data_IF_003389700293
#
_entry.id   IF_003389700293
#
_cell.length_a   1.000
_cell.length_b   1.000
_cell.length_c   1.000
_cell.angle_alpha   90.00
_cell.angle_beta   90.00
_cell.angle_gamma   90.00
#
_symmetry.space_group_name_H-M   'P 1'
#
loop_
_entity.id
_entity.type
_entity.pdbx_description
1 polymer ?
#
# COMPACT_ATOMS: atom_id res chain seq x y z
N UNK A 1 -11.93 -34.04 -39.62
CA UNK A 1 -11.81 -32.55 -40.69
C UNK A 1 -10.87 -31.77 -39.45
N UNK A 2 -9.71 -31.90 -39.64
CA UNK A 2 -8.72 -31.02 -39.15
C UNK A 2 -9.06 -29.45 -39.43
N UNK A 3 -9.38 -28.59 -38.45
CA UNK A 3 -9.59 -27.42 -38.86
C UNK A 3 -9.36 -26.74 -37.06
N UNK A 4 -7.58 -26.13 -37.04
CA UNK A 4 -7.15 -24.79 -36.73
C UNK A 4 -7.63 -24.48 -35.04
N UNK A 5 -6.86 -25.23 -34.26
CA UNK A 5 -6.61 -24.64 -33.04
C UNK A 5 -5.18 -24.18 -33.06
N UNK A 6 -4.97 -22.62 -33.37
CA UNK A 6 -3.95 -22.03 -34.10
C UNK A 6 -3.91 -21.46 -32.73
N UNK A 7 -3.25 -22.38 -31.56
CA UNK A 7 -2.80 -21.95 -30.08
C UNK A 7 -1.52 -20.49 -30.36
N UNK A 8 -2.61 -19.52 -30.35
CA UNK A 8 -2.03 -18.10 -30.51
C UNK A 8 -0.85 -18.42 -29.27
N UNK A 9 0.79 -18.63 -29.46
CA UNK A 9 1.89 -18.25 -28.02
C UNK A 9 1.21 -17.14 -27.34
N UNK A 10 1.00 -17.29 -26.39
CA UNK A 10 0.50 -16.28 -25.69
C UNK A 10 2.00 -15.10 -25.64
N UNK A 11 2.48 -13.91 -26.09
CA UNK A 11 3.25 -12.88 -26.14
C UNK A 11 4.47 -13.47 -24.82
N UNK A 12 5.83 -14.45 -24.81
CA UNK A 12 5.96 -14.13 -23.57
C UNK A 12 6.62 -13.06 -23.47
N UNK A 13 6.68 -12.23 -22.09
CA UNK A 13 6.60 -10.96 -21.21
C UNK A 13 8.36 -11.74 -21.43
N UNK A 14 9.21 -10.81 -21.74
CA UNK A 14 10.96 -10.59 -21.35
C UNK A 14 10.86 -9.40 -20.38
N UNK A 15 11.73 -9.75 -19.85
CA UNK A 15 12.65 -8.29 -18.69
C UNK A 15 12.42 -6.86 -19.52
N UNK A 16 12.71 -6.81 -21.12
CA UNK A 16 12.74 -5.59 -21.36
C UNK A 16 11.09 -4.80 -21.55
N UNK A 17 10.36 -5.77 -21.38
CA UNK A 17 8.32 -5.06 -21.15
C UNK A 17 8.50 -4.39 -20.16
N UNK A 18 9.29 -5.41 -18.56
CA UNK A 18 9.53 -4.86 -17.23
C UNK A 18 9.99 -3.35 -17.45
N UNK A 19 10.78 -3.36 -18.20
CA UNK A 19 11.54 -2.19 -18.04
C UNK A 19 10.91 -0.84 -18.97
N UNK A 20 10.31 -1.13 -20.20
CA UNK A 20 9.54 -0.34 -20.49
C UNK A 20 8.14 0.37 -19.78
N UNK A 21 7.57 -0.85 -19.21
CA UNK A 21 6.66 -0.65 -18.20
C UNK A 21 7.43 0.72 -16.71
N UNK A 22 8.21 0.39 -16.34
CA UNK A 22 9.49 1.18 -15.73
C UNK A 22 10.04 3.03 -15.78
N UNK A 23 9.82 2.77 -17.21
CA UNK A 23 10.01 3.87 -18.25
C UNK A 23 8.48 5.00 -17.96
N UNK A 24 7.07 4.39 -17.45
CA UNK A 24 6.09 5.24 -17.38
C UNK A 24 6.14 5.80 -15.89
N UNK A 25 6.93 5.17 -14.93
CA UNK A 25 7.20 5.69 -13.53
C UNK A 25 8.24 6.70 -13.77
N UNK A 26 9.26 6.75 -14.67
CA UNK A 26 10.57 7.68 -14.94
C UNK A 26 9.89 8.74 -15.29
N UNK A 27 8.91 8.71 -16.40
CA UNK A 27 8.03 10.18 -16.93
C UNK A 27 7.15 10.55 -15.62
N UNK A 28 6.50 9.66 -14.96
CA UNK A 28 5.82 10.74 -14.01
C UNK A 28 6.92 11.44 -13.07
N UNK A 29 8.27 10.82 -12.74
CA UNK A 29 9.10 11.57 -11.75
C UNK A 29 9.67 12.35 -12.62
N UNK A 30 9.66 12.52 -14.23
CA UNK A 30 10.39 13.68 -14.75
C UNK A 30 8.68 14.79 -15.01
N UNK A 31 7.44 14.87 -15.19
CA UNK A 31 6.83 15.52 -15.02
C UNK A 31 6.79 16.14 -13.59
N UNK A 32 6.76 14.96 -12.25
CA UNK A 32 6.76 15.73 -11.12
C UNK A 32 7.77 16.88 -10.64
N UNK A 33 9.33 16.17 -11.20
CA UNK A 33 10.17 17.69 -11.30
C UNK A 33 9.95 18.70 -11.90
N UNK A 34 9.50 18.93 -13.23
CA UNK A 34 9.14 19.85 -13.72
C UNK A 34 8.19 20.82 -13.42
N UNK A 35 6.95 20.05 -12.89
CA UNK A 35 5.72 20.83 -11.66
C UNK A 35 6.22 21.39 -10.60
N UNK A 36 7.47 21.17 -9.96
CA UNK A 36 7.73 21.46 -8.46
C UNK A 36 7.06 20.68 -7.77
N UNK A 37 6.70 19.72 -7.64
CA UNK A 37 6.13 19.04 -6.69
C UNK A 37 7.10 18.73 -5.83
N UNK A 38 6.71 18.00 -4.12
CA UNK A 38 7.85 17.86 -3.48
C UNK A 38 8.56 16.73 -3.79
N UNK A 39 9.84 17.00 -3.18
CA UNK A 39 10.89 15.89 -3.52
C UNK A 39 10.80 14.33 -3.16
N UNK A 40 10.16 14.46 -2.22
CA UNK A 40 9.97 13.15 -1.39
C UNK A 40 8.72 12.15 -2.13
N UNK A 41 8.07 13.16 -2.89
CA UNK A 41 6.61 12.00 -3.93
C UNK A 41 7.64 11.40 -4.90
N UNK A 42 8.69 11.77 -5.80
CA UNK A 42 8.72 11.37 -6.61
C UNK A 42 10.09 10.45 -6.24
N UNK A 43 10.99 10.44 -5.21
CA UNK A 43 11.67 9.07 -5.02
C UNK A 43 10.68 8.15 -4.13
N UNK A 44 10.23 8.41 -3.22
CA UNK A 44 9.20 6.86 -2.98
C UNK A 44 8.62 6.77 -3.94
N UNK A 45 8.45 6.93 -5.19
CA UNK A 45 7.67 6.30 -6.18
C UNK A 45 8.61 5.57 -6.60
N UNK A 46 9.81 5.96 -7.14
CA UNK A 46 11.14 5.07 -8.01
C UNK A 46 11.68 4.18 -6.75
N UNK A 47 11.48 3.92 -5.28
CA UNK A 47 11.24 3.28 -3.97
C UNK A 47 10.42 2.15 -4.38
N UNK A 48 9.48 2.41 -4.56
CA UNK A 48 8.33 1.69 -4.08
C UNK A 48 8.32 0.64 -5.38
N UNK A 49 8.46 1.29 -6.91
CA UNK A 49 8.62 0.38 -8.00
C UNK A 49 9.90 -0.85 -8.40
N UNK A 50 10.89 -0.17 -7.49
CA UNK A 50 12.02 -1.47 -7.43
C UNK A 50 11.89 -2.08 -6.28
N UNK A 51 11.27 -1.77 -4.77
CA UNK A 51 10.53 -2.72 -4.52
C UNK A 51 9.62 -3.86 -4.33
N UNK A 52 8.54 -3.13 -5.46
CA UNK A 52 7.59 -4.27 -6.47
C UNK A 52 8.94 -4.94 -7.01
N UNK A 53 9.17 -4.45 -7.83
CA UNK A 53 10.18 -5.52 -8.58
C UNK A 53 10.56 -6.55 -8.15
N UNK A 54 11.38 -6.17 -7.16
CA UNK A 54 12.24 -7.13 -5.92
C UNK A 54 11.15 -7.86 -5.73
N UNK A 55 9.98 -7.35 -5.00
CA UNK A 55 8.98 -8.47 -4.07
C UNK A 55 8.10 -8.97 -5.34
N UNK A 56 7.89 -8.80 -6.16
CA UNK A 56 7.15 -9.86 -6.90
C UNK A 56 8.57 -10.84 -8.03
N UNK A 57 9.55 -10.71 -8.13
CA UNK A 57 10.59 -11.69 -8.24
C UNK A 57 10.76 -12.75 -7.62
N UNK A 58 11.22 -12.03 -5.80
CA UNK A 58 11.16 -13.24 -4.81
C UNK A 58 9.76 -13.96 -5.00
N UNK A 59 8.42 -13.55 -4.77
CA UNK A 59 7.35 -14.38 -4.58
C UNK A 59 7.59 -15.63 -5.80
N UNK A 60 7.76 -15.36 -6.93
CA UNK A 60 7.51 -16.10 -8.05
C UNK A 60 8.50 -17.49 -7.90
N UNK A 61 9.78 -17.02 -6.60
CA UNK A 61 10.55 -17.77 -6.11
C UNK A 61 10.12 -18.88 -5.02
N UNK A 62 9.61 -18.19 -3.98
CA UNK A 62 9.27 -18.43 -2.96
C UNK A 62 8.16 -19.26 -2.83
N UNK A 63 7.26 -19.05 -4.00
CA UNK A 63 5.27 -20.04 -4.32
C UNK A 63 6.01 -21.16 -4.70
N UNK A 64 6.93 -21.22 -5.77
CA UNK A 64 7.46 -22.71 -6.48
C UNK A 64 7.36 -24.29 -4.89
N UNK A 65 8.20 -24.22 -3.92
CA UNK A 65 8.20 -24.80 -2.98
C UNK A 65 6.92 -25.23 -1.98
N UNK A 66 6.42 -24.03 -2.01
CA UNK A 66 4.69 -23.86 -1.01
C UNK A 66 3.98 -24.48 -2.13
N UNK A 67 3.81 -24.83 -3.59
CA UNK A 67 2.96 -25.17 -4.38
C UNK A 67 3.19 -26.69 -4.50
N UNK A 68 4.13 -27.08 -3.91
CA UNK A 68 4.58 -28.89 -3.83
C UNK A 68 4.44 -28.60 -2.44
N UNK A 69 4.34 -28.82 -1.24
CA UNK A 69 4.13 -28.27 -0.13
C UNK A 69 2.85 -28.96 0.63
N UNK A 70 2.81 -29.79 0.96
CA UNK A 70 1.49 -29.97 2.10
C UNK A 70 0.87 -29.01 3.31
N UNK A 71 -0.30 -29.75 3.78
CA UNK A 71 -1.07 -28.08 4.78
C UNK A 71 -0.23 -27.46 5.68
N UNK A 72 1.05 -28.16 6.08
CA UNK A 72 2.04 -26.97 6.88
C UNK A 72 2.77 -26.03 6.05
N UNK A 73 3.67 -26.29 4.97
CA UNK A 73 3.76 -25.30 4.20
C UNK A 73 3.20 -23.99 3.65
N UNK A 74 1.55 -24.51 3.42
CA UNK A 74 0.22 -23.49 3.45
C UNK A 74 0.29 -22.90 4.71
N UNK A 75 0.02 -23.40 6.17
CA UNK A 75 0.10 -22.49 7.11
C UNK A 75 1.09 -21.81 7.57
N UNK A 76 2.55 -22.52 6.76
CA UNK A 76 3.81 -21.28 6.92
C UNK A 76 3.42 -20.25 6.25
N UNK A 77 2.92 -20.43 4.98
CA UNK A 77 3.15 -18.86 4.36
C UNK A 77 2.05 -18.19 5.11
N UNK A 78 0.87 -18.44 5.10
CA UNK A 78 -0.06 -17.69 6.06
C UNK A 78 0.33 -17.02 6.91
N UNK A 79 1.43 -17.25 7.83
CA UNK A 79 1.67 -17.41 9.36
C UNK A 79 2.80 -16.16 8.85
N UNK A 80 3.25 -16.62 7.57
CA UNK A 80 4.51 -15.48 7.01
C UNK A 80 3.60 -14.27 6.37
N UNK A 81 2.60 -14.19 5.99
CA UNK A 81 2.19 -13.40 5.09
C UNK A 81 1.33 -12.02 6.18
N UNK A 82 0.83 -13.18 7.48
CA UNK A 82 0.47 -11.75 8.17
C UNK A 82 1.66 -11.22 9.23
N UNK A 83 2.61 -11.78 9.57
CA UNK A 83 4.11 -11.41 10.14
C UNK A 83 4.32 -10.21 9.08
N UNK A 84 4.85 -10.65 7.80
CA UNK A 84 4.59 -9.38 6.92
C UNK A 84 4.29 -8.19 6.63
N UNK A 85 2.65 -8.68 7.19
CA UNK A 85 1.33 -7.60 6.65
C UNK A 85 1.69 -6.76 7.83
N UNK A 86 2.19 -7.23 9.17
CA UNK A 86 2.05 -6.28 10.68
C UNK A 86 3.29 -5.73 10.27
N UNK A 87 4.31 -6.05 9.96
CA UNK A 87 5.55 -5.23 9.74
C UNK A 87 5.71 -4.07 8.77
N UNK A 88 4.46 -4.49 7.83
CA UNK A 88 4.42 -2.78 6.28
C UNK A 88 3.51 -2.41 7.06
N UNK A 89 2.81 -2.47 7.88
CA UNK A 89 1.50 -1.75 8.73
C UNK A 89 1.97 -1.11 9.61
N UNK A 90 2.95 -1.57 10.69
CA UNK A 90 3.33 -0.58 12.03
C UNK A 90 4.54 0.12 11.15
N UNK A 91 5.84 -0.34 10.15
CA UNK A 91 6.99 0.11 10.11
C UNK A 91 6.85 0.90 8.68
N UNK A 92 6.31 0.58 7.93
CA UNK A 92 6.23 1.57 6.55
C UNK A 92 4.60 2.03 6.35
N UNK A 93 3.65 2.01 6.20
CA UNK A 93 2.41 2.63 6.34
C UNK A 93 2.03 3.48 7.64
N UNK A 94 2.13 3.19 8.91
CA UNK A 94 1.82 4.05 10.03
C UNK A 94 2.77 5.56 10.11
N UNK A 95 2.05 6.72 10.24
CA UNK A 95 2.91 7.50 10.01
C UNK A 95 3.18 8.08 11.84
N UNK A 96 2.01 7.32 12.90
CA UNK A 96 1.93 7.71 13.99
C UNK A 96 1.82 6.39 14.75
N UNK A 97 2.65 6.81 15.91
CA UNK A 97 2.96 4.68 16.52
C UNK A 97 2.78 5.02 18.30
N UNK A 98 2.31 4.14 18.64
CA UNK A 98 2.17 3.83 19.92
C UNK A 98 2.80 2.57 20.67
N UNK A 99 3.26 2.46 21.96
CA UNK A 99 4.37 1.51 22.28
C UNK A 99 3.91 0.21 22.12
N UNK A 100 2.46 -0.29 22.54
CA UNK A 100 2.35 -1.73 22.05
C UNK A 100 1.85 -2.04 20.37
N UNK A 101 2.95 -1.65 19.70
CA UNK A 101 2.57 -1.55 18.26
C UNK A 101 2.17 -2.82 17.50
N UNK A 102 2.93 -3.81 18.10
CA UNK A 102 3.28 -6.02 16.79
C UNK A 102 2.13 -6.44 17.30
N UNK A 103 1.92 -6.73 18.71
CA UNK A 103 1.50 -7.94 19.21
C UNK A 103 -0.16 -7.79 18.81
N UNK A 104 -0.92 -6.01 19.05
CA UNK A 104 -2.39 -5.35 18.55
C UNK A 104 -2.52 -6.12 17.45
N UNK A 105 -1.46 -5.27 16.92
CA UNK A 105 -2.10 -5.65 15.00
C UNK A 105 -1.93 -6.69 14.65
N UNK A 106 -0.68 -7.63 15.02
CA UNK A 106 -0.68 -8.77 14.05
C UNK A 106 -1.76 -9.71 15.05
N UNK A 107 -2.22 -9.60 16.15
CA UNK A 107 -3.70 -10.37 16.19
C UNK A 107 -5.00 -9.52 15.85
N UNK A 108 -4.80 -8.36 15.29
CA UNK A 108 -6.31 -7.84 14.34
C UNK A 108 -6.31 -8.77 13.30
N UNK A 109 -4.90 -8.53 12.47
CA UNK A 109 -4.84 -9.22 11.61
C UNK A 109 -5.01 -10.77 11.18
N UNK A 110 -4.33 -11.27 12.32
CA UNK A 110 -4.58 -12.69 12.45
C UNK A 110 -6.13 -13.22 12.68
N UNK A 111 -6.24 -12.52 13.55
CA UNK A 111 -7.60 -13.16 13.77
C UNK A 111 -8.83 -12.54 12.94
N UNK A 112 -8.51 -11.81 12.10
CA UNK A 112 -9.54 -11.26 11.18
C UNK A 112 -9.02 -12.20 9.91
N UNK A 113 -7.94 -12.31 9.47
CA UNK A 113 -7.69 -12.91 8.05
C UNK A 113 -7.87 -14.75 8.18
N UNK A 114 -7.15 -14.78 9.08
CA UNK A 114 -7.62 -16.78 9.43
C UNK A 114 -8.64 -16.78 9.41
N UNK A 115 -9.56 -16.63 10.23
CA UNK A 115 -10.98 -17.03 9.83
C UNK A 115 -11.41 -16.54 9.16
N UNK A 116 -11.89 -15.51 8.02
CA UNK A 116 -11.97 -15.27 6.96
C UNK A 116 -11.77 -15.86 5.78
N UNK A 117 -10.51 -16.42 5.50
CA UNK A 117 -9.78 -16.93 4.71
C UNK A 117 -9.94 -18.97 4.65
N UNK A 118 -10.43 -19.18 5.79
CA UNK A 118 -10.85 -20.73 5.99
C UNK A 118 -12.21 -20.81 6.34
N UNK A 119 -13.09 -20.10 6.13
CA UNK A 119 -14.38 -20.06 6.30
C UNK A 119 -14.97 -19.81 4.67
N UNK A 120 -14.12 -18.95 4.64
CA UNK A 120 -14.37 -18.32 2.78
C UNK A 120 -13.89 -19.44 1.76
N UNK A 121 -12.74 -20.01 1.96
CA UNK A 121 -12.32 -21.02 1.27
C UNK A 121 -12.84 -22.37 1.39
N UNK A 122 -13.58 -22.84 2.67
CA UNK A 122 -13.79 -23.91 2.57
C UNK A 122 -15.85 -23.87 1.92
N UNK A 123 -16.17 -22.42 3.10
CA UNK A 123 -17.78 -22.85 2.44
C UNK A 123 -18.25 -21.71 1.18
N UNK A 124 -17.11 -21.01 1.00
CA UNK A 124 -18.04 -20.10 0.21
C UNK A 124 -17.20 -20.27 -1.23
N UNK A 125 -16.08 -20.79 -1.40
CA UNK A 125 -15.59 -21.12 -3.10
C UNK A 125 -15.88 -22.57 -3.26
N UNK A 126 -16.41 -23.26 -2.14
CA UNK A 126 -16.37 -25.13 -2.11
C UNK A 126 -14.97 -25.95 -2.80
N UNK A 127 -13.96 -25.63 -2.01
CA UNK A 127 -12.98 -25.95 -2.35
C UNK A 127 -12.44 -27.13 -1.22
N UNK A 128 -12.40 -28.27 -1.95
CA UNK A 128 -11.70 -29.78 -1.41
C UNK A 128 -11.25 -30.33 -1.77
N UNK A 129 -9.89 -29.93 -1.34
CA UNK A 129 -9.45 -29.69 0.57
C UNK A 129 -9.28 -28.18 -0.15
N UNK A 130 -9.69 -27.19 1.02
CA UNK A 130 -9.49 -26.06 1.53
C UNK A 130 -7.90 -25.18 1.27
N UNK A 131 -7.25 -26.11 1.47
CA UNK A 131 -5.71 -25.64 1.46
C UNK A 131 -5.12 -25.98 0.21
N UNK A 132 -5.81 -26.05 -1.14
CA UNK A 132 -4.98 -26.54 -2.20
C UNK A 132 -4.35 -24.73 -2.64
N UNK A 133 -2.61 -24.86 -2.68
CA UNK A 133 -2.21 -23.51 -2.64
C UNK A 133 -2.08 -22.60 -3.53
N UNK A 134 -2.52 -23.50 -4.70
CA UNK A 134 -2.66 -22.29 -6.10
C UNK A 134 -4.16 -21.37 -6.33
N UNK A 135 -4.97 -21.87 -5.72
CA UNK A 135 -5.86 -21.01 -4.99
C UNK A 135 -5.81 -20.05 -3.80
N UNK A 136 -5.87 -20.77 -2.80
CA UNK A 136 -5.70 -20.23 -1.45
C UNK A 136 -4.95 -19.17 -1.19
N UNK A 137 -3.70 -19.50 -1.95
CA UNK A 137 -2.03 -18.16 -1.79
C UNK A 137 -2.51 -17.00 -1.87
N UNK A 138 -3.01 -16.79 -3.25
CA UNK A 138 -3.33 -15.49 -3.94
C UNK A 138 -4.86 -15.22 -3.03
N UNK A 139 -5.99 -15.69 -2.58
CA UNK A 139 -7.08 -15.18 -1.89
C UNK A 139 -6.18 -14.25 -0.73
N UNK A 140 -5.57 -15.25 0.14
CA UNK A 140 -4.80 -14.77 1.38
C UNK A 140 -4.19 -13.61 1.25
N UNK A 141 -3.51 -13.47 0.19
CA UNK A 141 -2.47 -12.11 -0.43
C UNK A 141 -3.54 -10.89 -0.49
N UNK A 142 -4.27 -11.76 -1.15
CA UNK A 142 -5.31 -10.47 -1.87
C UNK A 142 -6.00 -9.67 -0.13
N UNK A 143 -6.50 -10.73 0.73
CA UNK A 143 -7.28 -10.18 1.81
C UNK A 143 -6.12 -9.34 3.08
N UNK A 144 -5.24 -9.96 2.59
CA UNK A 144 -3.99 -9.04 3.73
C UNK A 144 -3.72 -8.26 3.12
N UNK A 145 -3.34 -7.91 2.04
CA UNK A 145 -3.34 -6.71 1.42
C UNK A 145 -4.24 -5.35 1.39
N UNK A 146 -5.44 -5.86 1.40
CA UNK A 146 -6.39 -5.07 1.59
C UNK A 146 -7.01 -4.45 3.03
N UNK A 147 -6.84 -5.71 3.89
CA UNK A 147 -6.80 -5.01 5.32
C UNK A 147 -6.25 -4.58 5.88
N UNK A 148 -4.48 -4.63 5.68
CA UNK A 148 -3.10 -4.00 5.97
C UNK A 148 -4.06 -2.33 5.79
N UNK A 149 -4.22 -2.08 4.82
CA UNK A 149 -4.76 -0.50 4.19
C UNK A 149 -5.74 -0.02 4.96
N UNK A 150 -6.83 -1.02 5.06
CA UNK A 150 -7.63 -0.24 5.76
C UNK A 150 -7.68 0.30 7.33
N UNK A 151 -7.12 -0.82 7.99
CA UNK A 151 -6.75 -1.10 9.28
C UNK A 151 -5.68 0.00 9.69
N UNK A 152 -4.80 0.44 9.36
CA UNK A 152 -3.41 1.31 9.04
C UNK A 152 -4.57 3.00 8.96
N UNK A 153 -5.51 2.84 8.05
CA UNK A 153 -6.21 3.94 7.97
C UNK A 153 -6.88 4.23 9.05
N UNK A 154 -8.06 3.46 9.78
CA UNK A 154 -8.04 2.90 10.67
C UNK A 154 -7.89 3.41 12.13
N UNK A 155 -6.71 2.98 12.34
CA UNK A 155 -5.37 3.09 13.34
C UNK A 155 -5.07 4.95 13.64
N UNK A 156 -4.85 5.04 12.44
CA UNK A 156 -4.13 6.37 12.13
C UNK A 156 -5.16 7.46 12.70
N UNK A 157 -6.63 7.54 12.03
CA UNK A 157 -8.00 8.49 11.88
C UNK A 157 -7.91 8.45 13.66
N UNK A 158 -7.94 7.46 14.60
CA UNK A 158 -8.32 6.99 15.88
C UNK A 158 -7.34 7.91 16.40
N UNK A 159 -6.02 7.87 16.42
CA UNK A 159 -5.00 8.09 16.82
C UNK A 159 -4.56 10.15 16.77
N UNK A 160 -5.01 10.03 15.31
CA UNK A 160 -4.98 11.90 15.22
C UNK A 160 -6.51 12.33 15.98
N UNK A 161 -7.32 11.46 16.08
CA UNK A 161 -8.76 12.37 16.83
C UNK A 161 -8.50 12.29 17.80
N UNK A 162 -7.79 11.40 18.65
CA UNK A 162 -7.58 12.03 19.86
C UNK A 162 -6.53 12.27 20.58
N UNK A 163 -5.65 13.01 19.69
CA UNK A 163 -4.64 13.70 20.26
C UNK A 163 -5.43 15.30 19.85
N UNK A 164 -5.95 15.53 18.75
CA UNK A 164 -6.62 16.78 18.06
C UNK A 164 -7.46 17.21 19.16
N UNK A 165 -8.35 16.12 19.63
CA UNK A 165 -9.91 16.67 20.32
C UNK A 165 -9.62 15.90 21.67
N UNK A 166 -8.59 15.52 22.18
CA UNK A 166 -8.33 15.51 23.53
C UNK A 166 -9.13 16.02 24.75
N UNK A 167 -9.39 17.48 24.38
CA UNK A 167 -10.15 17.86 25.70
C UNK A 167 -11.70 17.45 25.83
N UNK A 168 -12.26 17.19 24.47
CA UNK A 168 -13.76 16.97 24.68
C UNK A 168 -13.78 15.50 25.08
N UNK A 169 -12.83 14.85 24.80
CA UNK A 169 -12.32 13.22 25.03
C UNK A 169 -12.47 13.20 26.63
N UNK A 170 -11.35 13.80 27.42
CA UNK A 170 -11.49 14.12 28.61
C UNK A 170 -12.72 14.76 29.36
N UNK A 171 -13.65 15.58 28.96
CA UNK A 171 -14.86 16.05 29.24
C UNK A 171 -15.41 15.45 29.38
N UNK A 172 -16.37 14.20 28.44
CA UNK A 172 -16.75 13.43 28.11
C UNK A 172 -16.45 12.24 29.49
N UNK A 173 -15.18 11.85 29.83
CA UNK A 173 -14.89 10.95 30.99
C UNK A 173 -15.16 11.63 32.18
N UNK A 174 -14.79 13.00 32.60
CA UNK A 174 -15.48 14.03 33.73
C UNK A 174 -16.82 14.09 33.76
N UNK A 175 -17.61 13.74 32.77
CA UNK A 175 -18.56 14.04 33.35
C UNK A 175 -19.49 12.47 33.24
N UNK A 176 -18.32 10.99 33.24
CA UNK A 176 -18.46 10.14 33.65
C UNK A 176 -18.85 9.22 32.46
N UNK A 177 -18.75 9.34 31.71
CA UNK A 177 -18.78 8.62 30.14
C UNK A 177 -17.98 7.18 30.49
N UNK A 178 -18.60 5.95 29.85
CA UNK A 178 -17.52 4.82 29.69
C UNK A 178 -16.39 5.49 28.69
N UNK A 179 -15.29 4.56 28.83
CA UNK A 179 -14.18 3.88 27.28
C UNK A 179 -14.89 4.08 26.50
N UNK A 180 -16.02 3.39 26.10
CA UNK A 180 -16.56 3.08 25.12
C UNK A 180 -17.88 3.82 24.58
N UNK A 181 -18.50 4.67 25.48
CA UNK A 181 -19.41 5.68 25.09
C UNK A 181 -18.26 7.36 24.98
N UNK A 182 -17.37 7.95 25.34
CA UNK A 182 -16.51 8.33 25.14
C UNK A 182 -16.08 8.52 23.41
N UNK A 183 -15.49 7.44 22.90
CA UNK A 183 -15.08 6.93 22.15
C UNK A 183 -15.53 6.46 20.81
N UNK A 184 -17.04 5.96 21.47
CA UNK A 184 -17.94 5.24 19.95
C UNK A 184 -17.64 6.99 18.99
N UNK A 185 -18.36 8.00 19.02
CA UNK A 185 -17.75 8.66 17.48
C UNK A 185 -17.48 8.61 16.39
N UNK A 186 -15.25 8.65 17.34
CA UNK A 186 -13.74 8.28 16.89
C UNK A 186 -14.00 7.24 16.13
N UNK A 187 -14.49 5.82 17.09
CA UNK A 187 -14.52 4.44 15.82
C UNK A 187 -15.30 4.63 15.07
N UNK A 188 -16.40 4.90 14.59
CA UNK A 188 -17.58 4.84 13.79
C UNK A 188 -17.02 5.75 12.73
N UNK A 189 -16.56 7.16 12.81
CA UNK A 189 -15.85 7.53 11.79
C UNK A 189 -14.53 6.91 11.67
N UNK A 190 -14.02 6.58 12.26
CA UNK A 190 -12.62 5.55 11.82
C UNK A 190 -12.60 4.16 10.88
N UNK A 191 -13.87 3.77 11.80
CA UNK A 191 -14.18 2.37 10.45
C UNK A 191 -14.90 2.73 9.12
N UNK A 192 -15.89 3.93 9.22
CA UNK A 192 -15.82 5.03 7.86
C UNK A 192 -15.07 4.81 6.90
N UNK A 193 -14.37 5.50 7.45
CA UNK A 193 -13.08 5.89 6.57
C UNK A 193 -12.25 4.29 6.29
N UNK A 194 -12.05 3.64 6.93
CA UNK A 194 -11.22 2.41 6.69
C UNK A 194 -12.16 1.77 5.48
N UNK A 195 -13.54 2.01 5.47
CA UNK A 195 -14.20 0.74 4.43
C UNK A 195 -14.43 1.30 3.30
N UNK A 196 -14.41 2.88 3.33
CA UNK A 196 -14.96 3.39 2.08
C UNK A 196 -14.23 3.21 0.97
N UNK A 197 -12.51 3.01 0.93
CA UNK A 197 -12.19 2.41 -0.26
C UNK A 197 -12.91 1.08 -0.74
N UNK A 198 -12.88 -0.22 0.04
CA UNK A 198 -13.75 -1.40 -0.39
C UNK A 198 -14.78 -1.11 -0.97
N UNK A 199 -15.99 0.16 -0.56
CA UNK A 199 -17.46 0.43 -0.90
C UNK A 199 -17.57 0.78 -2.26
N UNK A 200 -16.61 1.64 -2.53
CA UNK A 200 -16.42 2.14 -3.79
C UNK A 200 -15.91 1.43 -4.84
N UNK A 201 -15.13 0.52 -4.49
CA UNK A 201 -14.48 -0.29 -5.29
C UNK A 201 -15.77 -1.48 -5.39
N UNK A 202 -16.53 -1.84 -5.01
CA UNK A 202 -17.59 -2.66 -5.22
C UNK A 202 -18.72 -1.70 -5.80
N UNK A 203 -19.00 -0.49 -5.95
CA UNK A 203 -19.91 0.28 -6.68
C UNK A 203 -19.71 0.18 -8.32
N UNK A 204 -18.29 0.14 -8.54
CA UNK A 204 -17.54 0.16 -9.61
C UNK A 204 -17.21 -1.19 -10.41
N UNK A 205 -16.67 -2.42 -9.76
CA UNK A 205 -16.34 -3.03 -10.51
C UNK A 205 -17.77 -4.15 -10.75
N UNK A 206 -17.36 -4.64 -12.51
CA UNK A 206 -18.47 -4.74 -13.08
C UNK A 206 -19.07 -3.96 -14.18
N UNK A 207 -19.13 -2.42 -13.43
CA UNK A 207 -19.68 -1.65 -14.88
C UNK A 207 -18.33 -1.33 -15.54
N UNK A 208 -17.34 -1.00 -14.88
CA UNK A 208 -16.20 -0.13 -15.96
C UNK A 208 -15.08 -0.92 -15.59
N UNK A 209 -14.72 -1.29 -14.38
CA UNK A 209 -13.37 -2.10 -13.85
C UNK A 209 -13.58 -3.79 -14.06
N UNK A 210 -12.59 -4.14 -14.82
CA UNK A 210 -12.82 -6.03 -14.54
C UNK A 210 -11.47 -5.90 -13.63
N UNK A 211 -11.62 -6.97 -12.67
CA UNK A 211 -10.67 -7.04 -11.46
C UNK A 211 -9.34 -8.00 -12.30
N UNK A 212 -8.43 -7.54 -11.76
CA UNK A 212 -7.16 -8.39 -13.02
C UNK A 212 -7.05 -10.22 -11.96
N UNK A 213 -7.74 -10.49 -11.28
CA UNK A 213 -7.92 -12.02 -10.97
C UNK A 213 -8.72 -12.34 -11.69
N UNK A 214 -10.30 -11.78 -11.66
CA UNK A 214 -11.39 -12.21 -13.00
C UNK A 214 -10.64 -12.33 -14.21
N UNK A 215 -10.12 -11.48 -14.71
CA UNK A 215 -9.01 -11.11 -15.80
C UNK A 215 -8.30 -12.62 -16.71
N UNK A 216 -7.73 -12.62 -15.34
CA UNK A 216 -6.80 -14.00 -15.28
C UNK A 216 -7.07 -15.14 -15.10
N UNK A 217 -8.37 -15.74 -14.50
CA UNK A 217 -9.02 -16.32 -14.80
C UNK A 217 -9.65 -16.68 -15.85
N UNK A 218 -10.20 -15.29 -16.62
CA UNK A 218 -10.78 -15.36 -18.33
C UNK A 218 -9.45 -15.92 -19.21
N UNK A 219 -8.20 -15.52 -19.14
CA UNK A 219 -7.18 -15.82 -19.91
C UNK A 219 -6.73 -17.10 -19.71
N UNK A 220 -7.03 -17.81 -18.58
CA UNK A 220 -6.68 -18.74 -18.09
C UNK A 220 -7.84 -19.96 -18.31
N UNK A 221 -9.05 -19.51 -19.35
CA UNK A 221 -9.30 -20.26 -20.10
C UNK A 221 -10.80 -20.59 -19.11
N UNK A 222 -11.09 -19.88 -18.12
CA UNK A 222 -12.44 -20.43 -16.77
C UNK A 222 -13.87 -19.27 -17.75
N UNK A 223 -14.91 -20.40 -17.25
CA UNK A 223 -16.24 -19.48 -17.68
C UNK A 223 -16.12 -18.57 -17.18
N UNK A 224 -17.14 -17.17 -17.89
CA UNK A 224 -16.94 -15.78 -17.14
C UNK A 224 -18.02 -15.80 -16.02
N UNK A 225 -18.94 -16.70 -16.19
CA UNK A 225 -19.95 -16.70 -14.77
C UNK A 225 -19.06 -17.14 -13.75
N UNK A 226 -18.20 -18.46 -13.85
CA UNK A 226 -17.68 -18.60 -12.84
C UNK A 226 -16.68 -17.95 -12.10
N UNK A 227 -15.79 -17.08 -13.04
CA UNK A 227 -14.83 -16.29 -12.70
C UNK A 227 -15.71 -14.78 -11.94
N UNK A 228 -16.84 -14.58 -12.36
CA UNK A 228 -17.40 -13.47 -11.77
C UNK A 228 -18.34 -13.62 -10.23
N UNK A 229 -18.90 -14.92 -10.26
CA UNK A 229 -18.81 -15.61 -8.53
C UNK A 229 -17.98 -15.87 -7.87
N UNK A 230 -16.59 -16.16 -8.69
CA UNK A 230 -15.72 -16.08 -7.39
C UNK A 230 -14.91 -14.85 -7.10
N UNK A 231 -15.17 -14.04 -8.03
CA UNK A 231 -14.83 -12.55 -7.80
C UNK A 231 -15.81 -11.64 -6.48
N UNK A 232 -17.15 -11.97 -7.04
CA UNK A 232 -18.57 -11.63 -6.14
C UNK A 232 -17.63 -11.90 -4.77
N UNK A 233 -17.44 -13.50 -4.32
CA UNK A 233 -17.04 -13.96 -3.22
C UNK A 233 -15.73 -13.32 -3.11
N UNK A 234 -14.35 -13.03 -3.15
CA UNK A 234 -13.67 -12.16 -2.84
C UNK A 234 -14.14 -11.08 -2.48
N UNK A 235 -14.97 -10.33 -3.05
CA UNK A 235 -14.91 -8.74 -2.51
C UNK A 235 -15.81 -8.78 -1.09
N UNK A 236 -16.52 -10.16 -0.93
CA UNK A 236 -17.43 -10.05 0.52
C UNK A 236 -16.34 -10.25 1.00
N UNK A 237 -15.48 -11.41 1.11
CA UNK A 237 -14.23 -11.58 2.17
C UNK A 237 -13.18 -10.60 2.21
N UNK A 238 -13.09 -9.86 1.27
CA UNK A 238 -12.32 -8.91 1.66
C UNK A 238 -12.69 -7.66 2.49
N UNK A 239 -14.24 -7.15 2.14
CA UNK A 239 -14.55 -6.28 3.09
C UNK A 239 -15.15 -6.77 4.55
N UNK A 240 -15.22 -8.46 4.50
CA UNK A 240 -15.63 -8.36 6.23
C UNK A 240 -14.42 -8.88 6.66
N UNK A 241 -13.26 -8.98 6.09
CA UNK A 241 -12.13 -8.91 6.96
C UNK A 241 -11.31 -8.02 7.13
N UNK A 242 -11.73 -6.89 6.54
CA UNK A 242 -11.05 -5.61 6.72
C UNK A 242 -11.78 -4.73 7.27
N UNK A 243 -13.18 -5.26 7.81
CA UNK A 243 -14.35 -4.61 8.75
C UNK A 243 -13.38 -5.03 10.27
N UNK A 244 -14.08 -6.67 10.11
CA UNK A 244 -13.45 -7.04 11.65
C UNK A 244 -11.82 -6.88 11.99
N UNK A 245 -10.85 -6.93 10.91
CA UNK A 245 -9.81 -6.10 11.51
C UNK A 245 -9.64 -4.93 11.95
N UNK A 246 -10.31 -4.02 11.34
CA UNK A 246 -10.64 -2.87 11.56
C UNK A 246 -11.26 -2.37 12.85
N UNK A 247 -11.90 -3.10 13.10
CA UNK A 247 -12.86 -3.41 14.21
C UNK A 247 -11.86 -3.49 15.45
N UNK A 248 -11.53 -4.59 15.32
CA UNK A 248 -10.76 -5.44 16.61
C UNK A 248 -9.11 -4.00 16.63
N UNK A 249 -8.61 -3.89 15.63
CA UNK A 249 -7.44 -2.80 15.89
C UNK A 249 -7.75 -1.46 16.52
N UNK A 250 -8.99 -1.16 16.18
CA UNK A 250 -9.68 0.09 17.02
C UNK A 250 -10.13 -0.24 18.23
N UNK A 251 -10.65 -0.77 18.36
CA UNK A 251 -11.04 -1.12 20.43
C UNK A 251 -9.60 -1.42 20.48
N UNK A 252 -9.10 -2.26 19.80
CA UNK A 252 -7.44 -2.57 20.82
C UNK A 252 -6.80 -1.36 20.94
N UNK A 253 -6.61 0.04 20.30
CA UNK A 253 -5.95 1.47 20.20
C UNK A 253 -6.85 1.82 21.63
N UNK A 254 -8.06 2.00 21.30
CA UNK A 254 -8.82 2.42 22.28
C UNK A 254 -8.72 1.98 23.57
N UNK A 255 -8.75 0.95 23.61
CA UNK A 255 -8.45 -0.06 25.16
C UNK A 255 -6.45 0.43 25.89
N UNK A 256 -5.86 0.67 24.75
CA UNK A 256 -4.61 1.21 25.24
C UNK A 256 -4.44 2.18 25.55
N UNK A 257 -5.13 3.37 24.91
CA UNK A 257 -5.02 4.86 24.98
C UNK A 257 -5.34 5.43 25.52
N UNK A 258 -6.69 5.38 25.82
CA UNK A 258 -7.34 5.25 27.46
C UNK A 258 -7.09 4.02 28.38
N UNK A 259 -6.91 4.45 29.69
CA UNK A 259 -6.76 3.48 30.95
C UNK A 259 -8.09 3.49 31.52
N UNK A 260 -8.24 1.92 31.95
CA UNK A 260 -9.34 1.17 33.25
C UNK A 260 -9.81 2.45 33.69
N UNK A 261 -8.74 3.60 34.26
CA UNK A 261 -9.35 4.45 35.40
C UNK A 261 -9.74 5.82 34.41
N UNK A 262 -10.16 5.73 33.46
CA UNK A 262 -10.61 6.65 32.38
C UNK A 262 -9.40 7.78 32.32
N UNK A 263 -8.50 7.48 32.18
CA UNK A 263 -7.04 8.78 31.99
C UNK A 263 -6.77 8.13 30.58
N UNK A 264 -6.57 9.57 29.95
CA UNK A 264 -6.19 9.47 28.68
C UNK A 264 -4.56 9.15 28.69
N UNK A 265 -4.01 8.18 28.20
CA UNK A 265 -2.44 8.03 28.26
C UNK A 265 -1.73 8.35 26.92
N UNK A 266 -1.54 9.67 26.91
CA UNK A 266 -0.77 10.29 25.36
C UNK A 266 0.71 10.15 25.89
N UNK A 267 1.51 9.60 26.90
CA UNK A 267 2.34 9.02 27.10
C UNK A 267 3.35 7.97 26.18
N UNK A 268 1.93 6.89 25.84
CA UNK A 268 2.20 5.56 25.44
C UNK A 268 2.16 6.14 23.64
N UNK A 269 2.22 7.28 22.85
CA UNK A 269 1.84 8.10 21.80
C UNK A 269 3.25 8.24 21.20
N UNK A 270 3.89 7.76 20.86
CA UNK A 270 5.60 8.40 20.52
C UNK A 270 4.87 8.16 18.90
N UNK A 271 5.05 9.52 18.70
CA UNK A 271 5.62 10.57 17.30
C UNK A 271 7.28 10.65 17.42
N UNK A 272 7.74 9.13 17.68
CA UNK A 272 9.31 9.43 17.47
C UNK A 272 9.58 8.31 16.04
N UNK A 273 9.99 9.61 14.85
CA UNK A 273 10.11 9.03 13.88
C UNK A 273 11.56 7.69 13.76
N UNK A 274 11.29 7.03 13.37
CA UNK A 274 12.04 5.03 13.15
C UNK A 274 12.70 5.57 12.95
N UNK A 275 14.54 4.86 13.25
CA UNK A 275 15.81 5.08 12.50
C UNK A 275 15.41 4.52 11.01
N UNK A 276 14.31 3.39 10.59
CA UNK A 276 14.39 3.42 9.15
C UNK A 276 13.76 4.96 8.37
N UNK A 277 13.11 5.41 8.83
CA UNK A 277 12.55 6.92 7.76
C UNK A 277 13.74 7.82 7.86
N UNK A 278 14.90 7.65 9.05
CA UNK A 278 16.02 8.33 8.79
C UNK A 278 17.12 7.74 7.81
N UNK A 279 17.27 6.49 7.58
CA UNK A 279 17.88 5.66 6.57
C UNK A 279 17.19 5.75 5.36
N UNK A 280 15.83 5.50 4.60
CA UNK A 280 15.31 5.94 3.98
C UNK A 280 15.36 7.52 3.10
N UNK A 281 15.69 7.99 4.44
CA UNK A 281 15.80 9.88 3.97
C UNK A 281 17.30 9.97 3.13
N UNK A 282 18.28 9.62 3.53
CA UNK A 282 19.85 9.09 3.37
C UNK A 282 19.61 8.70 1.57
N UNK A 283 18.88 7.18 1.82
CA UNK A 283 18.52 6.67 0.81
C UNK A 283 17.98 7.69 -1.07
N UNK A 284 17.16 8.43 0.14
CA UNK A 284 16.52 9.17 -0.94
C UNK A 284 16.95 10.56 -1.46
N UNK A 285 17.93 10.99 -0.62
CA UNK A 285 18.73 12.02 -1.13
C UNK A 285 19.52 11.70 -2.42
N UNK A 286 20.25 10.37 -2.03
CA UNK A 286 21.07 9.37 -2.70
C UNK A 286 20.83 9.23 -4.34
N UNK A 287 19.48 8.56 -4.03
CA UNK A 287 18.91 8.72 -5.61
C UNK A 287 18.18 9.96 -6.32
N UNK A 288 17.98 11.15 -5.91
CA UNK A 288 17.40 11.80 -6.61
C UNK A 288 18.43 13.23 -6.75
N UNK A 289 19.79 12.95 -5.93
CA UNK A 289 20.98 13.41 -6.27
C UNK A 289 21.47 12.72 -7.81
N UNK A 290 21.45 11.37 -7.62
CA UNK A 290 21.71 10.57 -8.83
C UNK A 290 21.04 10.97 -10.31
N UNK A 291 19.67 11.07 -9.86
CA UNK A 291 18.44 11.42 -10.92
C UNK A 291 18.74 12.94 -11.46
N UNK A 292 19.31 13.85 -10.28
CA UNK A 292 19.47 15.37 -10.76
C UNK A 292 21.04 15.20 -11.65
N UNK A 293 21.74 14.53 -11.15
CA UNK A 293 23.49 15.12 -12.03
C UNK A 293 22.91 14.78 -12.86
N UNK A 294 21.96 13.25 -13.89
CA UNK A 294 21.81 12.76 -14.42
C UNK A 294 21.72 13.82 -15.57
N UNK A 295 20.00 14.15 -14.85
CA UNK A 295 19.49 15.19 -15.36
C UNK A 295 19.71 16.81 -16.06
N UNK A 296 21.10 17.23 -15.01
CA UNK A 296 21.39 18.60 -15.28
C UNK A 296 22.30 18.56 -16.06
N UNK A 297 23.18 16.99 -15.99
CA UNK A 297 23.98 16.87 -17.42
C UNK A 297 23.22 17.02 -18.87
N UNK A 298 21.90 16.36 -19.01
CA UNK A 298 21.16 16.35 -20.10
C UNK A 298 20.72 17.94 -20.30
N UNK A 299 19.89 18.52 -19.56
CA UNK A 299 19.33 20.19 -19.86
C UNK A 299 20.69 21.25 -20.09
N UNK A 300 21.73 20.68 -19.41
CA UNK A 300 22.92 21.76 -19.72
C UNK A 300 23.80 21.09 -21.55
N UNK A 301 23.38 20.32 -21.70
CA UNK A 301 23.94 19.90 -23.08
C UNK A 301 23.13 20.55 -23.61
N UNK A 302 21.73 20.52 -23.56
CA UNK A 302 21.08 21.31 -24.65
C UNK A 302 20.76 22.97 -24.63
N UNK A 303 20.70 23.29 -23.41
CA UNK A 303 20.93 24.73 -23.03
C UNK A 303 22.78 25.67 -23.51
N UNK A 304 23.56 24.39 -23.36
CA UNK A 304 24.94 24.64 -23.99
C UNK A 304 25.71 25.17 -25.47
N UNK A 305 23.99 24.42 -25.88
CA UNK A 305 24.14 24.41 -27.89
C UNK A 305 23.30 26.01 -28.00
N UNK A 306 22.62 26.80 -27.35
CA UNK A 306 22.23 27.37 -27.73
C UNK A 306 23.19 28.69 -27.42
N UNK A 307 24.11 28.76 -26.34
CA UNK A 307 24.82 29.70 -25.66
C UNK A 307 25.96 30.18 -27.07
N UNK A 308 26.45 28.88 -27.28
CA UNK A 308 27.49 29.16 -28.57
C UNK A 308 27.22 29.34 -29.63
N UNK A 309 25.84 29.56 -30.24
CA UNK A 309 25.37 30.35 -31.22
C UNK A 309 25.42 31.78 -31.43
N UNK A 310 25.03 32.25 -30.37
CA UNK A 310 25.23 33.95 -29.76
C UNK A 310 25.88 34.90 -29.56
N UNK A 311 27.41 33.95 -28.89
CA UNK A 311 28.52 34.53 -29.13
C UNK A 311 29.45 35.03 -30.42
N UNK A 312 28.79 34.04 -31.69
CA UNK A 312 29.22 34.65 -32.97
C UNK A 312 29.01 35.59 -33.76
N UNK A 313 28.14 36.75 -33.22
CA UNK A 313 27.90 38.04 -33.35
C UNK A 313 28.45 39.49 -32.75
N UNK A 314 29.44 39.69 -32.65
CA UNK A 314 30.21 40.49 -32.23
C UNK A 314 30.06 42.17 -32.83
N UNK A 315 29.60 42.89 -31.75
CA UNK A 315 30.01 44.19 -32.36
C UNK A 315 30.74 44.86 -31.05
N UNK A 316 31.59 45.18 -31.05
CA UNK A 316 32.71 46.49 -30.61
C UNK A 316 32.21 47.64 -29.23
N UNK A 317 33.04 47.44 -28.76
CA UNK A 317 33.85 48.89 -27.81
C UNK A 317 32.60 50.09 -27.52
N UNK A 318 32.54 50.71 -26.44
CA UNK A 318 31.90 51.96 -26.19
C UNK A 318 31.76 52.16 -24.78
N UNK A 319 33.06 52.74 -23.98
CA UNK A 319 33.41 53.32 -22.58
C UNK A 319 32.22 54.05 -22.20
N UNK A 320 31.87 54.22 -20.87
CA UNK A 320 31.25 55.06 -19.99
C UNK A 320 31.46 54.73 -18.42
N UNK A 321 31.82 55.55 -18.01
CA UNK A 321 32.38 55.41 -16.49
C UNK A 321 30.72 55.98 -15.87
N UNK A 322 30.72 55.86 -14.43
CA UNK A 322 29.57 56.01 -13.63
C UNK A 322 30.04 57.67 -13.19
N UNK A 323 28.69 58.71 -13.49
CA UNK A 323 28.70 59.53 -12.38
C UNK A 323 27.85 59.38 -11.70
N UNK A 324 28.46 60.32 -10.25
CA UNK A 324 27.45 60.19 -9.03
C UNK A 324 26.21 61.47 -9.45
N UNK A 325 25.08 61.64 -9.25
CA UNK A 325 23.92 62.59 -8.77
C UNK A 325 23.02 61.27 -8.26
#
# INVERSE_FOLDING_TARGET
>A
MDSGNGGEKSPELDWLNVGLGFGFIIFNVILSGILGLEKDISASLVIAALRCIGQLSLLTVVLKPVFSGGPWAVAGIVFLFNVLGTFEAVYNKSKRRFTPKIPSVFLSMAGSTIPVSILGSRFAMNHEPFWKPDQYIPVLGMLCGSTISGMVVAVSFVLKEIQENRDKVETYLAFGASRFEACKPIATEALRLALLPTINQMSVIGLIAIPGMMTGALLGGSSVEQAAKLQMIIMFMINSCTTLASLVAVTLTLLIVVDPENRLRLDKVDSEKALIWKARDRVIEGVVGGVKSAFGKVFRRRNGGEQNKNNGVGVRDGERQPLLG
#
